data_IF_881638028555
#
_entry.id   IF_881638028555
#
_cell.length_a   1.000
_cell.length_b   1.000
_cell.length_c   1.000
_cell.angle_alpha   90.00
_cell.angle_beta   90.00
_cell.angle_gamma   90.00
#
_symmetry.space_group_name_H-M   'P 1'
#
loop_
_entity.id
_entity.type
_entity.pdbx_description
1 polymer ?
#
# COMPACT_ATOMS: atom_id res chain seq x y z
N UNK A 1 -11.61 -13.23 -0.53
CA UNK A 1 -10.43 -13.52 -1.41
C UNK A 1 -8.98 -13.07 -0.76
N UNK A 2 -7.79 -13.68 -0.73
CA UNK A 2 -6.21 -13.00 0.16
C UNK A 2 -5.99 -12.13 -0.90
N UNK A 3 -5.33 -11.05 -0.07
CA UNK A 3 -4.63 -10.21 -0.46
C UNK A 3 -3.00 -10.89 -1.31
N UNK A 4 -2.75 -11.94 -1.16
CA UNK A 4 -1.87 -12.96 -1.76
C UNK A 4 -2.05 -13.88 -2.50
N UNK A 5 -3.61 -14.34 -3.08
CA UNK A 5 -3.89 -14.85 -4.33
C UNK A 5 -4.22 -13.75 -5.39
N UNK A 6 -4.24 -12.28 -5.06
CA UNK A 6 -4.61 -11.08 -5.96
C UNK A 6 -3.29 -11.02 -6.59
N UNK A 7 -2.45 -10.84 -5.81
CA UNK A 7 -1.44 -10.78 -6.00
C UNK A 7 -0.48 -11.76 -7.08
N UNK A 8 -0.90 -12.95 -6.62
CA UNK A 8 -0.39 -13.91 -7.83
C UNK A 8 -1.25 -14.15 -8.96
N UNK A 9 -2.25 -13.61 -9.24
CA UNK A 9 -3.25 -13.38 -10.12
C UNK A 9 -2.63 -12.77 -11.28
N UNK A 10 -2.38 -11.89 -10.37
CA UNK A 10 -1.74 -10.39 -11.21
C UNK A 10 -0.71 -10.54 -12.06
N UNK A 11 0.37 -10.94 -11.27
CA UNK A 11 1.65 -11.70 -11.37
C UNK A 11 1.31 -12.79 -12.76
N UNK A 12 0.80 -13.13 -12.66
CA UNK A 12 0.55 -14.31 -13.76
C UNK A 12 -0.08 -13.95 -14.88
N UNK A 13 -0.75 -12.56 -15.08
CA UNK A 13 -1.43 -12.14 -16.02
C UNK A 13 -0.41 -10.87 -16.39
N UNK A 14 -0.09 -10.29 -15.87
CA UNK A 14 1.79 -9.29 -16.88
C UNK A 14 2.61 -10.41 -17.40
N UNK A 15 2.73 -11.46 -16.84
CA UNK A 15 4.00 -12.55 -17.09
C UNK A 15 2.92 -12.68 -18.94
N UNK A 16 1.84 -13.63 -18.71
CA UNK A 16 1.37 -13.83 -19.94
C UNK A 16 1.11 -12.81 -20.83
N UNK A 17 0.80 -11.84 -20.55
CA UNK A 17 0.78 -10.15 -21.63
C UNK A 17 2.14 -10.69 -22.46
N UNK A 18 2.97 -10.40 -21.09
CA UNK A 18 4.51 -10.39 -21.90
C UNK A 18 4.85 -11.53 -23.04
N UNK A 19 4.68 -12.66 -22.91
CA UNK A 19 4.82 -13.88 -23.58
C UNK A 19 3.50 -13.70 -24.62
N UNK A 20 2.68 -13.08 -24.47
CA UNK A 20 1.57 -13.05 -25.58
C UNK A 20 2.32 -12.20 -26.87
N UNK A 21 2.84 -10.96 -25.76
CA UNK A 21 3.08 -10.09 -27.14
C UNK A 21 4.56 -10.25 -27.72
N UNK A 22 5.47 -11.34 -27.00
CA UNK A 22 6.39 -11.84 -27.87
C UNK A 22 6.19 -12.53 -28.63
N UNK A 23 5.35 -13.69 -28.55
CA UNK A 23 4.52 -14.91 -29.40
C UNK A 23 4.11 -14.14 -30.54
N UNK A 24 3.33 -13.41 -30.41
CA UNK A 24 2.47 -12.40 -31.56
C UNK A 24 3.27 -12.05 -32.18
N UNK A 25 4.42 -11.22 -31.43
CA UNK A 25 5.74 -10.82 -33.01
C UNK A 25 6.17 -11.68 -33.55
N UNK A 26 6.41 -12.93 -33.18
CA UNK A 26 6.74 -13.85 -34.20
C UNK A 26 5.96 -14.30 -34.92
N UNK A 27 4.80 -14.06 -34.75
CA UNK A 27 3.54 -15.23 -35.59
C UNK A 27 3.65 -14.22 -36.67
N UNK A 28 4.25 -13.85 -37.32
CA UNK A 28 4.08 -12.66 -38.33
C UNK A 28 3.43 -11.12 -38.22
N UNK A 29 3.63 -10.71 -37.25
CA UNK A 29 3.09 -9.32 -36.77
C UNK A 29 1.93 -9.05 -37.19
N UNK A 30 0.62 -9.69 -36.68
CA UNK A 30 -0.39 -9.69 -36.84
C UNK A 30 -1.27 -8.82 -35.55
N UNK A 31 -1.21 -7.48 -36.26
CA UNK A 31 -1.42 -5.92 -35.22
C UNK A 31 -2.50 -6.40 -34.43
N UNK A 32 -3.52 -7.32 -34.72
CA UNK A 32 -4.87 -7.34 -34.00
C UNK A 32 -4.55 -8.27 -32.81
N UNK A 33 -3.58 -9.07 -32.66
CA UNK A 33 -3.53 -9.91 -31.27
C UNK A 33 -2.51 -9.31 -30.71
N UNK A 34 -1.69 -8.13 -31.20
CA UNK A 34 -0.97 -7.61 -30.30
C UNK A 34 -1.80 -6.15 -29.61
N UNK A 35 -2.70 -5.62 -30.12
CA UNK A 35 -3.84 -4.83 -29.68
C UNK A 35 -4.66 -5.36 -28.77
N UNK A 36 -4.99 -6.40 -28.88
CA UNK A 36 -6.04 -7.26 -27.87
C UNK A 36 -5.06 -8.09 -26.95
N UNK A 37 -4.16 -8.19 -26.71
CA UNK A 37 -3.18 -8.62 -25.83
C UNK A 37 -2.97 -7.27 -24.67
N UNK A 38 -2.87 -6.21 -25.85
CA UNK A 38 -1.84 -4.98 -24.54
C UNK A 38 -3.47 -4.69 -24.27
N UNK A 39 -4.50 -4.42 -24.71
CA UNK A 39 -5.74 -3.87 -24.19
C UNK A 39 -5.88 -4.71 -22.70
N UNK A 40 -5.83 -6.19 -22.94
CA UNK A 40 -6.40 -6.59 -21.89
C UNK A 40 -5.38 -6.64 -20.87
N UNK A 41 -3.95 -6.48 -20.82
CA UNK A 41 -2.81 -6.46 -19.95
C UNK A 41 -3.02 -4.92 -19.10
N UNK A 42 -3.45 -4.01 -19.90
CA UNK A 42 -3.64 -2.22 -19.66
C UNK A 42 -4.52 -2.79 -18.68
N UNK A 43 -6.34 -3.10 -18.77
CA UNK A 43 -7.22 -3.41 -18.23
C UNK A 43 -6.81 -3.91 -16.70
N UNK A 44 -6.34 -4.89 -16.85
CA UNK A 44 -5.67 -5.78 -15.63
C UNK A 44 -4.93 -5.03 -14.83
N UNK A 45 -3.89 -3.95 -14.83
CA UNK A 45 -2.79 -2.90 -14.80
C UNK A 45 -4.23 -2.17 -14.22
N UNK A 46 -4.66 -1.22 -14.92
CA UNK A 46 -5.44 -0.42 -14.09
C UNK A 46 -6.57 -0.99 -13.42
N UNK A 47 -6.92 -2.00 -13.60
CA UNK A 47 -7.64 -2.79 -12.04
C UNK A 47 -7.13 -3.13 -10.72
N UNK A 48 -5.32 -3.44 -11.21
CA UNK A 48 -4.65 -3.86 -9.91
C UNK A 48 -4.23 -2.78 -9.25
N UNK A 49 -4.27 -1.47 -10.16
CA UNK A 49 -3.89 -0.63 -9.46
C UNK A 49 -5.15 0.40 -8.87
N UNK A 50 -6.45 0.12 -9.17
CA UNK A 50 -7.70 0.62 -8.39
C UNK A 50 -7.75 -0.11 -7.04
N UNK A 51 -7.83 -1.78 -7.25
CA UNK A 51 -7.81 -2.46 -6.01
C UNK A 51 -6.24 -2.06 -4.95
N UNK A 52 -5.24 -1.76 -6.35
CA UNK A 52 -3.85 -1.52 -4.56
C UNK A 52 -4.20 -0.37 -4.10
N UNK A 53 -5.34 0.98 -4.33
CA UNK A 53 -5.47 2.08 -3.67
C UNK A 53 -6.24 1.91 -3.01
N UNK A 54 -7.40 0.82 -2.83
CA UNK A 54 -8.41 0.33 -1.82
C UNK A 54 -7.72 -0.28 -0.51
N UNK A 55 -7.01 -1.15 -0.93
CA UNK A 55 -6.05 -1.95 0.09
C UNK A 55 -5.41 -1.00 0.57
N UNK A 56 -3.93 -0.30 0.22
CA UNK A 56 -3.24 0.44 1.02
C UNK A 56 -4.34 1.30 2.06
N UNK A 57 -4.25 0.62 3.27
CA UNK A 57 -4.35 1.03 4.79
C UNK A 57 -3.18 1.68 4.71
N UNK A 58 -2.65 2.50 3.67
CA UNK A 58 -1.85 3.71 4.56
C UNK A 58 -2.56 4.81 5.30
N UNK A 59 -2.63 4.80 6.21
CA UNK A 59 -3.59 6.00 6.98
C UNK A 59 -2.98 7.34 6.16
N UNK A 60 -3.69 7.71 5.60
CA UNK A 60 -3.54 9.36 4.71
C UNK A 60 -2.43 9.90 5.96
N UNK A 61 -1.34 10.78 5.36
CA UNK A 61 -0.21 11.08 6.25
C UNK A 61 -1.44 12.29 7.19
N UNK A 62 -2.21 12.86 6.99
CA UNK A 62 -2.75 14.09 7.67
C UNK A 62 -3.54 13.55 8.56
N UNK A 63 -4.24 11.70 9.10
CA UNK A 63 -4.48 11.48 9.90
C UNK A 63 -3.61 11.09 11.16
N UNK A 64 -2.47 10.55 10.41
CA UNK A 64 -1.29 10.18 11.50
C UNK A 64 -1.36 11.70 12.27
N UNK A 65 -1.16 12.49 11.65
CA UNK A 65 -0.66 13.84 12.03
C UNK A 65 -1.49 14.62 12.95
N UNK A 66 -2.82 14.57 12.88
CA UNK A 66 -4.15 14.90 13.59
C UNK A 66 -3.99 14.07 14.87
N UNK A 67 -3.61 12.88 14.49
CA UNK A 67 -3.38 11.75 15.94
C UNK A 67 -2.52 11.89 16.67
N UNK A 68 -1.24 12.36 15.93
CA UNK A 68 0.18 12.52 16.64
C UNK A 68 0.12 14.01 17.28
N UNK A 69 -0.83 15.31 16.52
CA UNK A 69 -1.48 16.26 17.52
C UNK A 69 -2.39 16.36 19.03
N UNK A 70 -3.17 15.02 18.73
CA UNK A 70 -3.72 14.83 19.85
C UNK A 70 -2.62 14.06 21.02
N UNK A 71 -1.58 13.07 20.19
CA UNK A 71 -1.06 13.03 21.62
C UNK A 71 -0.20 13.26 21.86
N UNK A 72 0.49 14.94 21.20
CA UNK A 72 0.97 15.48 22.05
C UNK A 72 0.43 16.77 23.09
N UNK A 73 -0.88 16.65 22.58
CA UNK A 73 -1.93 17.86 23.48
C UNK A 73 -1.73 16.94 24.47
N UNK A 74 -1.73 15.82 24.77
CA UNK A 74 -2.11 14.96 25.93
C UNK A 74 -1.20 15.24 26.58
N UNK A 75 0.60 14.31 26.14
CA UNK A 75 2.05 14.58 27.01
C UNK A 75 1.75 15.61 27.56
N UNK A 76 0.94 16.96 26.77
CA UNK A 76 1.63 18.23 27.47
C UNK A 76 0.73 18.52 28.52
N UNK A 77 -0.50 17.78 28.28
CA UNK A 77 -1.27 18.83 29.59
C UNK A 77 -1.07 17.87 30.85
N UNK A 78 -0.16 16.56 30.55
CA UNK A 78 0.22 15.73 31.66
C UNK A 78 1.78 16.51 32.51
N UNK A 79 2.27 16.62 31.70
CA UNK A 79 3.29 17.47 31.69
C UNK A 79 2.87 18.98 32.96
N UNK A 80 1.95 19.47 32.51
CA UNK A 80 1.23 20.82 32.81
C UNK A 80 0.43 20.54 34.57
N UNK A 81 0.12 19.19 34.49
CA UNK A 81 -0.11 18.79 35.59
C UNK A 81 0.95 18.72 36.74
N UNK A 82 2.14 18.39 36.24
CA UNK A 82 3.25 18.17 37.26
C UNK A 82 3.84 17.20 36.82
N UNK A 83 3.57 15.98 36.05
CA UNK A 83 4.17 14.95 35.84
C UNK A 83 5.24 15.20 34.85
N UNK A 84 6.55 14.89 35.29
CA UNK A 84 7.83 14.64 35.46
C UNK A 84 8.62 14.59 33.78
N UNK A 85 8.23 15.46 33.02
CA UNK A 85 8.66 15.41 31.21
C UNK A 85 9.43 14.26 30.75
N UNK A 86 10.76 13.69 31.91
CA UNK A 86 11.39 12.74 30.91
C UNK A 86 10.67 11.32 31.14
N UNK A 87 10.09 11.05 32.22
CA UNK A 87 8.81 9.93 32.91
C UNK A 87 8.22 10.04 31.50
N UNK A 88 7.31 11.02 31.45
CA UNK A 88 6.35 11.03 29.91
C UNK A 88 6.47 10.55 28.84
N UNK A 89 7.41 11.46 28.67
CA UNK A 89 8.08 11.39 27.34
C UNK A 89 8.62 9.88 27.28
N UNK A 90 9.32 9.19 28.02
CA UNK A 90 9.76 7.57 27.89
C UNK A 90 8.88 6.78 28.09
N UNK A 91 8.09 6.97 28.53
CA UNK A 91 6.37 5.90 28.33
C UNK A 91 5.71 6.26 27.41
N UNK A 92 5.43 7.19 26.86
CA UNK A 92 5.13 7.43 25.32
C UNK A 92 5.42 6.92 24.34
N UNK A 93 7.04 6.74 24.37
CA UNK A 93 8.32 6.28 23.57
C UNK A 93 8.46 4.73 23.60
N UNK A 94 7.91 4.14 24.82
CA UNK A 94 7.92 2.61 24.85
C UNK A 94 6.62 2.14 24.82
N UNK A 95 5.44 2.93 24.56
CA UNK A 95 4.24 2.47 23.96
C UNK A 95 4.58 2.34 22.69
N UNK A 96 4.79 3.12 22.26
CA UNK A 96 5.15 3.26 20.39
C UNK A 96 6.30 2.30 20.07
N UNK A 97 7.03 2.20 20.74
CA UNK A 97 7.49 0.38 20.52
C UNK A 97 7.05 -0.88 20.94
N UNK A 98 6.14 -0.45 21.71
CA UNK A 98 5.48 -2.25 21.89
C UNK A 98 4.45 -2.02 20.84
N UNK A 99 3.84 -1.02 20.37
CA UNK A 99 2.57 -1.10 19.31
C UNK A 99 3.26 -1.26 18.16
N UNK A 100 5.01 -0.70 17.74
CA UNK A 100 5.42 -1.33 16.38
C UNK A 100 5.75 -2.73 16.46
N UNK A 101 5.90 -3.51 17.22
CA UNK A 101 6.11 -4.81 17.59
C UNK A 101 5.33 -6.31 17.63
N UNK A 102 3.73 -5.66 17.89
CA UNK A 102 2.64 -6.08 17.74
C UNK A 102 2.45 -6.35 16.57
#
# INVERSE_FOLDING_TARGET
MSLRTLRTLCAAVFVSGIAGLIISSVAGNNNGIVLTIGMTTAVAAISLLAASSVVRREPIDAFEEADAERLEAQVQGLIDTGAPEALVRNLARDAMRLGRRA
#
